data_IF_103576271555
#
_entry.id   IF_103576271555
#
_cell.length_a   1.000
_cell.length_b   1.000
_cell.length_c   1.000
_cell.angle_alpha   90.00
_cell.angle_beta   90.00
_cell.angle_gamma   90.00
#
_symmetry.space_group_name_H-M   'P 1'
#
loop_
_entity.id
_entity.type
_entity.pdbx_description
1 polymer ?
#
# COMPACT_ATOMS: atom_id res chain seq x y z
N UNK A 1 17.26 3.69 9.53
CA UNK A 1 17.40 2.64 8.85
C UNK A 1 15.74 2.46 8.23
N UNK A 2 16.10 2.86 6.61
CA UNK A 2 15.08 2.50 6.03
C UNK A 2 14.26 1.77 5.41
N UNK A 3 15.08 0.05 5.66
CA UNK A 3 14.43 -0.75 5.99
C UNK A 3 13.23 -1.68 7.22
N UNK A 4 13.98 -0.61 7.87
CA UNK A 4 13.34 -0.97 9.73
C UNK A 4 11.87 -0.14 9.53
N UNK A 5 12.13 1.36 9.23
CA UNK A 5 10.96 1.83 8.87
C UNK A 5 9.67 1.68 7.87
N UNK A 6 10.41 0.86 6.58
CA UNK A 6 9.29 0.31 5.82
C UNK A 6 8.74 -1.13 6.83
N UNK A 7 9.65 -1.46 7.16
CA UNK A 7 8.80 -2.96 8.14
C UNK A 7 8.25 -2.29 8.98
N UNK A 8 8.32 -1.22 9.83
CA UNK A 8 7.38 -1.14 10.81
C UNK A 8 6.26 -0.18 10.39
N UNK A 9 6.11 0.57 9.34
CA UNK A 9 4.51 1.12 8.28
C UNK A 9 3.76 0.16 8.17
N UNK A 10 4.64 -1.04 7.50
CA UNK A 10 4.00 -1.97 6.99
C UNK A 10 3.16 -2.84 8.07
N UNK A 11 3.62 -3.35 9.33
CA UNK A 11 3.23 -3.63 10.45
C UNK A 11 2.01 -2.61 10.85
N UNK A 12 2.21 -1.69 11.05
CA UNK A 12 1.06 -0.34 11.65
C UNK A 12 0.02 -0.53 10.53
N UNK A 13 -0.18 -0.84 9.16
CA UNK A 13 -1.00 -0.81 8.14
C UNK A 13 -1.69 -2.14 8.12
N UNK A 14 -1.05 -3.26 8.44
CA UNK A 14 -1.38 -4.31 8.72
C UNK A 14 -2.13 -4.89 9.83
N UNK A 15 -1.94 -3.91 10.93
CA UNK A 15 -2.35 -3.79 12.61
C UNK A 15 -3.94 -3.05 11.95
N UNK A 16 -3.99 -1.99 11.52
CA UNK A 16 -4.76 -1.79 11.21
C UNK A 16 -5.97 -2.12 10.26
N UNK A 17 -5.55 -2.73 9.38
CA UNK A 17 -6.36 -3.51 8.19
C UNK A 17 -7.13 -4.43 9.61
N UNK A 18 -6.83 -5.31 9.86
CA UNK A 18 -7.24 -6.09 10.83
C UNK A 18 -8.29 -5.39 12.06
N UNK A 19 -7.89 -4.13 12.18
CA UNK A 19 -9.08 -3.71 13.32
C UNK A 19 -10.26 -3.29 12.50
N UNK A 20 -10.19 -2.58 11.13
CA UNK A 20 -10.84 -2.56 10.31
C UNK A 20 -12.23 -3.53 9.34
N UNK A 21 -11.68 -4.67 9.93
CA UNK A 21 -12.00 -5.89 8.81
C UNK A 21 -13.64 -6.02 9.51
N UNK A 22 -14.09 -6.11 10.60
CA UNK A 22 -15.71 -5.84 10.72
C UNK A 22 -16.48 -4.56 9.95
N UNK A 23 -15.98 -3.99 9.49
CA UNK A 23 -16.47 -2.74 8.63
C UNK A 23 -16.85 -3.30 7.06
N UNK A 24 -17.93 -2.67 6.94
CA UNK A 24 -17.90 -2.84 5.05
C UNK A 24 -17.55 -1.87 4.17
N UNK A 25 -16.24 -2.15 4.00
CA UNK A 25 -15.66 -0.95 3.16
C UNK A 25 -15.61 -0.88 2.00
N UNK A 26 -17.46 -1.64 1.30
CA UNK A 26 -17.30 -1.22 0.35
C UNK A 26 -18.41 -0.08 0.05
N UNK A 27 -19.35 -0.29 1.42
CA UNK A 27 -20.13 1.27 1.46
C UNK A 27 -19.62 1.98 2.12
N UNK A 28 -17.93 2.61 2.67
CA UNK A 28 -17.67 3.36 2.99
C UNK A 28 -17.28 4.66 2.18
N UNK A 29 -17.80 5.41 1.87
CA UNK A 29 -16.93 6.36 0.56
C UNK A 29 -16.24 7.44 1.25
N UNK A 30 -15.13 7.14 0.31
CA UNK A 30 -14.14 8.31 1.26
C UNK A 30 -13.74 9.50 -0.66
N UNK A 31 -13.23 10.73 0.05
CA UNK A 31 -12.49 11.54 -0.96
C UNK A 31 -11.34 11.35 -1.23
N UNK A 32 -10.73 11.20 -2.09
CA UNK A 32 -9.09 11.62 -2.66
C UNK A 32 -8.28 12.40 -1.81
N UNK A 33 -7.20 12.25 -0.78
CA UNK A 33 -6.68 13.46 -0.62
C UNK A 33 -6.25 14.75 -1.29
N UNK A 34 -6.01 13.97 -2.52
CA UNK A 34 -5.35 14.87 -4.04
C UNK A 34 -6.12 15.72 -4.25
N UNK A 35 -7.70 15.20 -4.90
CA UNK A 35 -8.71 15.54 -5.35
C UNK A 35 -9.94 15.27 -4.45
N UNK A 36 -10.56 16.35 -3.70
CA UNK A 36 -11.72 15.82 -3.08
C UNK A 36 -12.98 15.67 -4.20
N UNK A 37 -12.57 16.35 -5.23
CA UNK A 37 -13.88 15.32 -6.47
C UNK A 37 -13.80 14.23 -7.04
N UNK A 38 -12.68 13.43 -6.59
CA UNK A 38 -12.45 11.80 -6.67
C UNK A 38 -13.01 11.07 -5.54
N UNK A 39 -13.97 10.53 -5.68
CA UNK A 39 -14.57 9.76 -4.47
C UNK A 39 -14.38 8.12 -4.82
N UNK A 40 -14.24 7.45 -3.62
CA UNK A 40 -13.77 5.83 -4.03
C UNK A 40 -13.99 5.52 -2.57
N UNK A 41 -14.50 3.81 -2.49
CA UNK A 41 -14.97 2.96 -1.45
C UNK A 41 -13.67 3.27 -0.69
N UNK A 42 -13.65 2.83 0.51
CA UNK A 42 -12.63 2.99 1.67
C UNK A 42 -12.19 1.18 0.75
N UNK A 43 -12.49 0.45 0.67
CA UNK A 43 -12.06 -0.74 -0.02
C UNK A 43 -11.08 -0.86 -1.07
N UNK A 44 -11.30 -0.02 -1.64
CA UNK A 44 -10.82 0.63 -3.28
C UNK A 44 -9.74 1.29 -3.00
N UNK A 45 -9.70 2.19 -1.84
CA UNK A 45 -8.72 3.28 -1.42
C UNK A 45 -7.60 2.02 -0.62
N UNK A 46 -7.88 1.30 0.13
CA UNK A 46 -6.71 -0.12 0.64
C UNK A 46 -6.08 -1.01 -0.56
N UNK A 47 -6.82 -1.30 -1.45
CA UNK A 47 -6.69 -2.20 -2.81
C UNK A 47 -5.22 -1.18 -3.22
N UNK A 48 -5.55 0.19 -3.48
CA UNK A 48 -4.36 1.38 -4.43
C UNK A 48 -3.26 1.06 -3.43
N UNK A 49 -3.31 1.19 -1.75
CA UNK A 49 -2.13 1.45 -0.81
C UNK A 49 -1.38 -0.26 -1.18
N UNK A 50 -2.15 -1.34 -1.14
CA UNK A 50 -1.31 -2.46 -1.24
C UNK A 50 -1.11 -2.79 -2.83
N UNK A 51 -1.41 -2.25 -4.14
CA UNK A 51 -1.04 -2.49 -5.18
C UNK A 51 0.22 -1.83 -5.00
N UNK A 52 0.18 -0.13 -4.41
CA UNK A 52 1.46 0.67 -4.37
C UNK A 52 2.49 -0.19 -4.37
N UNK A 53 1.72 -0.76 -2.76
CA UNK A 53 3.46 -1.25 -2.15
C UNK A 53 4.30 -2.60 -2.82
N UNK A 54 3.29 -3.42 -3.42
CA UNK A 54 3.37 -4.57 -4.23
C UNK A 54 4.60 -4.22 -5.19
N UNK A 55 4.25 -3.12 -6.40
CA UNK A 55 4.69 -2.43 -7.58
C UNK A 55 5.70 -2.34 -6.80
N UNK A 56 6.37 -1.55 -5.81
CA UNK A 56 7.39 -0.94 -5.09
C UNK A 56 8.60 -2.10 -4.79
N UNK A 57 7.97 -3.69 -4.29
CA UNK A 57 8.93 -4.33 -4.14
C UNK A 57 9.10 -5.26 -5.63
N UNK A 58 8.59 -5.04 -6.52
CA UNK A 58 8.50 -5.83 -7.87
C UNK A 58 9.59 -5.07 -8.38
N UNK A 59 9.41 -3.44 -8.09
CA UNK A 59 11.08 -2.60 -9.19
C UNK A 59 12.15 -2.68 -8.18
N UNK A 60 12.29 -2.98 -6.65
CA UNK A 60 13.69 -3.41 -6.36
C UNK A 60 13.78 -4.50 -6.56
N UNK A 61 12.89 -5.75 -6.58
CA UNK A 61 13.73 -6.97 -7.09
C UNK A 61 14.10 -7.06 -8.75
N UNK A 62 13.50 -6.23 -9.52
CA UNK A 62 14.13 -5.93 -10.79
C UNK A 62 15.32 -4.95 -11.27
N UNK A 63 15.56 -3.89 -9.94
CA UNK A 63 16.67 -3.07 -9.74
C UNK A 63 18.05 -4.36 -9.20
N UNK A 64 17.71 -5.39 -8.66
CA UNK A 64 18.60 -6.27 -7.78
C UNK A 64 19.00 -7.07 -8.96
N UNK A 65 18.27 -7.72 -9.77
CA UNK A 65 18.79 -8.66 -10.40
C UNK A 65 19.39 -7.44 -11.77
N UNK A 66 18.86 -6.94 -11.94
CA UNK A 66 20.05 -5.98 -12.93
C UNK A 66 21.24 -5.62 -12.55
N UNK A 67 21.57 -5.70 -10.97
CA UNK A 67 22.65 -5.16 -10.60
C UNK A 67 23.81 -6.62 -10.59
N UNK A 68 22.90 -7.93 -10.43
CA UNK A 68 23.45 -9.14 -10.16
C UNK A 68 23.84 -9.05 -11.57
N UNK A 69 23.17 -9.22 -12.69
CA UNK A 69 23.88 -9.45 -14.10
C UNK A 69 24.91 -8.70 -14.50
N UNK A 70 25.11 -7.30 -14.26
CA UNK A 70 26.49 -6.22 -14.34
C UNK A 70 27.25 -6.06 -13.73
N UNK A 71 27.52 -7.11 -12.59
CA UNK A 71 28.49 -7.27 -11.87
C UNK A 71 29.59 -8.25 -12.18
#
# INVERSE_FOLDING_TARGET
DICAEFHQHSNSLVALIKTINQLDLKSIIISSPVNPNIVLSAEKALQIIVDHGQRHINQAIEVTKQLSINA
#
